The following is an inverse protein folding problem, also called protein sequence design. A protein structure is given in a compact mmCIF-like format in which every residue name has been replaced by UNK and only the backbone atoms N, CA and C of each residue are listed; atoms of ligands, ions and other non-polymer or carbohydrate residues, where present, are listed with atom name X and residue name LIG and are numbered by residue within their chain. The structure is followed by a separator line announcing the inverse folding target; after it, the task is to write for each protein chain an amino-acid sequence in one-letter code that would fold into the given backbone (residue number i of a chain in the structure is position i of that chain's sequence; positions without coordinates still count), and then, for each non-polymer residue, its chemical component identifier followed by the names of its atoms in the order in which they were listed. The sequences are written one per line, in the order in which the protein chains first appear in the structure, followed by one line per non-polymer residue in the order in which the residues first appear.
data_IF_330325812743
#
_entry.id   IF_330325812743
#
_cell.length_a   1.000
_cell.length_b   1.000
_cell.length_c   1.000
_cell.angle_alpha   90.00
_cell.angle_beta   90.00
_cell.angle_gamma   90.00
#
_symmetry.space_group_name_H-M   'P 1'
#
loop_
_entity.id
_entity.type
_entity.pdbx_description
1 polymer ?
#
# COMPACT_ATOMS: atom_id res chain seq x y z
N UNK A 1 -13.04 -2.98 5.25
CA UNK A 1 -12.85 -1.85 4.78
C UNK A 1 -13.73 -0.94 5.35
N UNK A 2 -13.63 0.32 5.90
CA UNK A 2 -14.70 0.74 6.37
C UNK A 2 -14.67 2.53 5.35
N UNK A 3 -15.92 2.53 5.30
CA UNK A 3 -16.48 4.21 4.13
C UNK A 3 -16.76 5.11 5.33
N UNK A 4 -16.59 6.10 4.25
CA UNK A 4 -17.35 7.46 5.12
C UNK A 4 -18.52 7.24 5.10
N UNK A 5 -19.58 7.47 5.94
CA UNK A 5 -20.98 7.76 6.32
C UNK A 5 -21.14 9.29 5.87
N UNK A 6 -21.95 9.57 4.65
CA UNK A 6 -22.28 11.10 4.72
C UNK A 6 -23.65 11.49 4.91
N UNK A 7 -24.04 12.49 5.56
CA UNK A 7 -25.11 13.20 6.03
C UNK A 7 -25.05 14.74 5.13
N UNK A 8 -26.48 14.59 4.44
CA UNK A 8 -27.22 15.63 3.54
C UNK A 8 -28.50 16.45 4.48
N UNK A 9 -28.19 17.65 3.64
CA UNK A 9 -29.50 18.56 4.05
C UNK A 9 -30.50 17.79 3.08
N UNK A 10 -31.60 18.55 3.01
CA UNK A 10 -32.83 18.47 2.42
C UNK A 10 -32.97 18.84 1.09
N UNK A 11 -31.99 19.39 1.02
CA UNK A 11 -31.57 20.42 -0.60
C UNK A 11 -30.45 19.18 -1.19
N UNK A 12 -29.80 18.49 -0.48
CA UNK A 12 -28.77 17.79 -0.99
C UNK A 12 -27.30 18.00 -0.72
N UNK A 13 -27.38 19.29 0.01
CA UNK A 13 -26.05 19.74 0.27
C UNK A 13 -25.29 18.61 1.54
N UNK A 14 -23.82 18.80 1.46
CA UNK A 14 -23.52 17.51 2.43
C UNK A 14 -23.20 18.25 3.63
N UNK A 15 -23.79 18.03 4.57
CA UNK A 15 -23.50 18.79 5.63
C UNK A 15 -21.92 18.13 6.73
N UNK A 16 -21.74 16.69 6.20
CA UNK A 16 -21.01 16.25 7.24
C UNK A 16 -20.33 15.05 6.86
N UNK A 17 -19.36 14.57 7.29
CA UNK A 17 -18.74 13.37 6.77
C UNK A 17 -18.11 12.37 8.32
N UNK A 18 -19.19 11.48 8.39
CA UNK A 18 -18.43 10.79 9.89
C UNK A 18 -18.15 9.67 9.58
N UNK A 19 -16.37 8.99 9.75
CA UNK A 19 -15.43 7.94 9.66
C UNK A 19 -14.47 7.89 10.63
N UNK A 20 -14.19 6.79 10.84
CA UNK A 20 -12.76 7.22 11.60
C UNK A 20 -11.32 7.28 10.54
N UNK A 21 -11.77 7.03 9.22
CA UNK A 21 -10.73 7.20 8.31
C UNK A 21 -11.54 7.77 6.66
N UNK A 22 -10.61 8.78 6.56
CA UNK A 22 -11.73 9.38 5.54
C UNK A 22 -10.80 8.69 4.20
N UNK A 23 -11.77 7.81 3.76
CA UNK A 23 -11.82 7.17 2.61
C UNK A 23 -13.09 7.05 1.56
N UNK A 24 -12.63 7.07 0.23
CA UNK A 24 -13.24 6.98 -0.41
C UNK A 24 -12.88 5.56 -1.34
N UNK A 25 -14.02 4.64 -1.49
CA UNK A 25 -13.61 3.22 -2.45
C UNK A 25 -13.71 3.62 -3.74
N UNK A 26 -13.23 3.46 -4.48
CA UNK A 26 -12.99 3.40 -5.77
C UNK A 26 -12.61 2.44 -6.71
N UNK A 27 -14.24 1.91 -7.51
CA UNK A 27 -14.03 0.56 -8.46
C UNK A 27 -12.82 1.05 -9.50
N UNK A 28 -11.90 -0.63 -9.63
CA UNK A 28 -10.99 -0.03 -10.79
C UNK A 28 -11.07 0.71 -11.72
N UNK A 29 -12.11 0.53 -12.49
CA UNK A 29 -12.83 1.74 -13.74
C UNK A 29 -12.69 3.12 -13.49
N UNK A 30 -13.02 2.93 -11.99
CA UNK A 30 -12.96 4.80 -11.78
C UNK A 30 -11.87 5.34 -11.57
N UNK A 31 -11.24 3.83 -11.64
CA UNK A 31 -9.17 5.01 -11.60
C UNK A 31 -9.08 5.20 -13.14
N UNK A 32 -8.22 6.45 -12.70
CA UNK A 32 -7.49 6.75 -14.43
C UNK A 32 -6.80 5.38 -14.62
N UNK A 33 -6.23 4.91 -15.93
CA UNK A 33 -5.38 3.58 -16.24
C UNK A 33 -4.17 4.29 -16.16
N UNK A 34 -4.04 5.48 -16.68
CA UNK A 34 -2.68 6.07 -16.54
C UNK A 34 -1.83 6.60 -15.02
N UNK A 35 -2.88 6.34 -13.97
CA UNK A 35 -2.50 6.40 -12.64
C UNK A 35 -2.01 4.89 -12.11
N UNK A 36 -3.20 4.25 -12.55
CA UNK A 36 -2.62 2.68 -11.57
C UNK A 36 -1.55 2.34 -12.81
N UNK A 37 -1.00 2.56 -14.08
CA UNK A 37 0.08 2.39 -14.70
C UNK A 37 1.27 2.98 -13.74
N UNK A 38 0.87 4.12 -13.44
CA UNK A 38 2.45 4.87 -12.95
C UNK A 38 2.61 4.29 -11.84
N UNK A 39 1.53 4.14 -10.71
CA UNK A 39 2.00 3.35 -9.49
C UNK A 39 2.69 1.69 -9.35
N UNK A 40 2.19 1.28 -10.35
CA UNK A 40 2.88 -0.01 -11.31
C UNK A 40 4.02 0.34 -11.32
N UNK A 41 4.77 1.19 -12.47
CA UNK A 41 5.45 1.17 -12.83
C UNK A 41 6.53 2.05 -11.41
N UNK A 42 6.40 2.62 -11.01
CA UNK A 42 7.30 2.88 -9.62
C UNK A 42 7.57 1.82 -9.02
N UNK A 43 6.55 1.75 -8.26
CA UNK A 43 6.25 0.99 -6.69
C UNK A 43 6.75 -0.55 -7.06
N UNK A 44 6.35 -1.32 -8.38
CA UNK A 44 6.38 -2.52 -8.59
C UNK A 44 6.43 -3.28 -10.22
N UNK A 45 7.45 -2.72 -10.54
CA UNK A 45 7.12 -2.22 -12.33
C UNK A 45 6.73 -4.03 -12.85
N UNK A 46 6.86 -5.00 -12.14
CA UNK A 46 6.88 -6.52 -13.02
C UNK A 46 5.84 -7.20 -11.88
N UNK A 47 4.67 -6.08 -11.50
CA UNK A 47 3.35 -6.58 -10.60
C UNK A 47 2.75 -7.74 -11.18
N UNK A 48 2.52 -7.54 -12.35
CA UNK A 48 1.58 -8.45 -13.28
C UNK A 48 2.62 -10.19 -13.77
N UNK A 49 3.79 -9.51 -13.44
CA UNK A 49 4.90 -11.10 -14.04
C UNK A 49 5.21 -12.27 -12.89
N UNK A 50 5.00 -11.54 -11.47
CA UNK A 50 5.36 -12.24 -10.18
C UNK A 50 4.06 -12.67 -9.29
N UNK A 51 4.53 -13.28 -8.01
CA UNK A 51 3.47 -13.78 -7.39
C UNK A 51 3.56 -12.98 -6.53
N UNK A 52 3.26 -13.00 -5.07
CA UNK A 52 3.35 -12.10 -3.67
C UNK A 52 4.89 -11.63 -3.55
N UNK A 53 6.19 -11.87 -4.11
CA UNK A 53 7.26 -11.83 -4.27
C UNK A 53 7.96 -11.57 -5.67
N UNK A 54 8.46 -10.60 -5.47
CA UNK A 54 9.54 -10.91 -7.08
C UNK A 54 10.95 -11.42 -6.52
N UNK A 55 11.16 -12.44 -6.60
CA UNK A 55 12.72 -12.75 -6.53
C UNK A 55 13.72 -12.24 -7.02
N UNK A 56 13.50 -11.78 -8.41
CA UNK A 56 14.24 -11.46 -9.39
C UNK A 56 14.52 -10.10 -9.24
N UNK A 57 13.44 -9.64 -8.59
CA UNK A 57 13.39 -7.89 -8.24
C UNK A 57 13.87 -7.55 -7.19
N UNK A 58 14.00 -8.43 -5.63
CA UNK A 58 15.08 -8.90 -4.93
C UNK A 58 16.46 -8.97 -5.18
N UNK A 59 16.82 -10.05 -5.76
CA UNK A 59 18.32 -10.33 -6.19
C UNK A 59 19.08 -8.83 -7.29
N UNK A 60 18.49 -8.28 -7.93
CA UNK A 60 18.32 -6.93 -8.95
C UNK A 60 18.61 -5.61 -7.46
N UNK A 61 17.87 -5.78 -6.74
CA UNK A 61 18.10 -4.94 -5.47
C UNK A 61 19.42 -4.77 -4.62
N UNK A 62 19.79 -6.40 -4.57
CA UNK A 62 20.91 -6.24 -3.18
C UNK A 62 22.17 -6.32 -4.39
N UNK A 63 21.83 -6.65 -5.54
CA UNK A 63 22.93 -6.47 -6.53
C UNK A 63 23.62 -5.09 -6.53
N UNK A 64 22.22 -3.70 -7.02
CA UNK A 64 22.80 -2.78 -7.12
C UNK A 64 23.51 -2.22 -6.18
N UNK A 65 22.34 -2.39 -5.05
CA UNK A 65 22.51 -1.94 -3.26
C UNK A 65 24.09 -2.29 -2.87
N UNK A 66 24.56 -3.09 -3.08
CA UNK A 66 26.01 -4.23 -3.14
C UNK A 66 27.16 -2.88 -4.42
N UNK A 67 26.56 -2.98 -5.25
CA UNK A 67 27.52 -2.27 -6.34
C UNK A 67 27.90 -0.32 -5.63
N UNK A 68 26.77 -0.04 -5.10
CA UNK A 68 26.24 1.52 -5.18
C UNK A 68 26.85 2.07 -3.72
N UNK A 69 27.11 0.92 -2.61
CA UNK A 69 27.07 0.93 -1.20
C UNK A 69 25.92 1.38 -0.60
N UNK A 70 24.75 1.73 -1.10
CA UNK A 70 24.06 2.33 -0.12
C UNK A 70 22.53 1.81 -0.93
N UNK A 71 21.59 2.14 -0.55
CA UNK A 71 20.43 1.37 -0.31
C UNK A 71 19.36 2.17 -1.08
N UNK A 72 19.76 1.85 -2.63
CA UNK A 72 19.12 2.97 -3.65
C UNK A 72 17.91 2.19 -3.98
N UNK A 73 18.00 0.99 -4.52
CA UNK A 73 16.93 0.36 -4.82
C UNK A 73 16.07 -0.84 -4.22
N UNK A 74 14.50 -0.74 -3.70
CA UNK A 74 13.98 -1.33 -3.06
C UNK A 74 13.10 -2.16 -3.84
N UNK A 75 12.71 -3.56 -3.16
CA UNK A 75 12.67 -5.05 -3.42
C UNK A 75 11.08 -5.43 -2.74
N UNK A 76 10.27 -4.54 -2.46
CA UNK A 76 9.17 -4.96 -2.04
C UNK A 76 7.96 -4.94 -2.93
N UNK A 77 6.93 -5.64 -2.76
CA UNK A 77 5.80 -5.65 -3.84
C UNK A 77 4.34 -4.89 -3.26
N UNK A 78 3.94 -4.81 -4.34
CA UNK A 78 2.26 -4.25 -4.34
C UNK A 78 1.44 -5.03 -3.43
N UNK A 79 2.08 -6.52 -3.22
CA UNK A 79 1.33 -7.42 -2.58
C UNK A 79 1.87 -7.33 -1.13
N UNK A 80 2.92 -7.24 -1.28
CA UNK A 80 3.05 -7.66 0.17
C UNK A 80 3.32 -5.84 1.24
N UNK A 81 3.02 -4.66 0.31
CA UNK A 81 2.48 -3.38 1.05
C UNK A 81 0.92 -3.18 1.46
N UNK A 82 0.01 -3.77 0.57
CA UNK A 82 -1.06 -4.58 0.79
C UNK A 82 -1.44 -5.22 2.13
N UNK A 83 -0.74 -6.55 2.38
CA UNK A 83 -0.73 -7.29 3.54
C UNK A 83 -0.17 -6.13 4.52
N UNK A 84 0.87 -5.59 4.47
CA UNK A 84 1.22 -4.50 5.93
C UNK A 84 0.08 -3.36 6.05
N UNK A 85 -0.43 -2.91 5.09
CA UNK A 85 -1.40 -2.39 5.21
C UNK A 85 -2.84 -2.67 5.82
N UNK A 86 -3.51 -3.81 5.36
CA UNK A 86 -4.22 -4.41 5.97
C UNK A 86 -4.31 -5.09 7.54
N UNK A 87 -2.64 -4.97 7.90
CA UNK A 87 -2.29 -5.90 9.28
C UNK A 87 -2.02 -4.27 9.97
N UNK A 88 -1.84 -3.61 9.41
CA UNK A 88 -1.79 -1.79 10.47
C UNK A 88 -3.59 -1.91 10.17
N UNK A 89 -4.13 -2.03 9.67
CA UNK A 89 -5.53 -1.62 9.81
C UNK A 89 -6.04 -2.61 10.94
N UNK A 90 -5.89 -4.18 10.97
CA UNK A 90 -6.57 -4.75 12.03
C UNK A 90 -5.65 -4.71 13.16
N UNK A 91 -4.92 -3.85 13.17
CA UNK A 91 -4.28 -3.35 14.94
C UNK A 91 -5.38 -2.48 15.21
N UNK A 92 -5.65 -1.51 14.45
CA UNK A 92 -6.46 -0.56 15.11
C UNK A 92 -5.72 0.57 16.36
N UNK A 93 -5.63 0.84 17.38
CA UNK A 93 -5.32 1.75 18.10
C UNK A 93 -3.72 1.05 19.10
N UNK A 94 -3.45 -0.40 18.79
CA UNK A 94 -2.34 -0.99 19.52
C UNK A 94 -1.47 -0.79 18.74
N UNK A 95 -0.78 0.47 19.47
CA UNK A 95 0.43 0.40 18.78
C UNK A 95 1.83 -0.60 18.96
N UNK A 96 1.94 -1.48 19.83
CA UNK A 96 3.06 -2.48 19.60
C UNK A 96 2.15 -3.48 18.42
N UNK A 97 1.07 -3.69 17.85
CA UNK A 97 0.54 -4.40 16.50
C UNK A 97 0.56 -3.69 15.09
N UNK A 98 0.53 -2.30 15.48
CA UNK A 98 1.12 -1.57 14.09
C UNK A 98 2.18 -1.68 13.99
N UNK A 99 3.14 -1.57 15.75
CA UNK A 99 4.48 -1.50 15.13
C UNK A 99 5.71 -3.06 14.74
N UNK A 100 4.57 -4.07 14.61
CA UNK A 100 4.57 -5.08 14.46
C UNK A 100 4.49 -5.21 12.90
N UNK A 101 3.19 -4.54 12.97
CA UNK A 101 2.37 -4.89 11.21
C UNK A 101 3.82 -4.09 10.15
N UNK A 102 4.28 -3.03 10.33
CA UNK A 102 5.36 -2.42 9.84
C UNK A 102 6.08 -2.88 9.96
N UNK A 103 7.08 -3.26 10.98
CA UNK A 103 8.30 -4.25 11.04
C UNK A 103 9.08 -4.57 9.32
N UNK A 104 10.12 -4.73 9.10
CA UNK A 104 10.20 -4.97 7.65
C UNK A 104 10.64 -6.39 7.85
N UNK A 105 10.04 -7.20 7.09
CA UNK A 105 10.20 -8.57 6.82
C UNK A 105 12.09 -9.03 6.73
N UNK A 106 12.41 -7.83 6.45
CA UNK A 106 14.30 -8.32 6.11
C UNK A 106 14.95 -8.34 7.47
N UNK A 107 14.24 -7.99 8.66
CA UNK A 107 15.04 -7.23 9.88
C UNK A 107 14.76 -8.71 10.83
N UNK A 108 14.19 -9.74 10.78
CA UNK A 108 14.15 -11.15 11.81
C UNK A 108 15.33 -12.17 11.36
N UNK A 109 16.01 -11.97 12.41
CA UNK A 109 17.41 -13.00 12.27
C UNK A 109 16.86 -14.42 11.73
#
# INVERSE_FOLDING_TARGET
MTQATQIFDAKGGLIAKVYERDRTVLAADQMSPFMRQAQVDIEDARFYEHGAVDLKGVLRAVGKNAESGTASQGASTLTQQYVKNVNVEKAGDDQAAVLEAQRKTLQDP
#
